data_IF_928125846187
#
_entry.id   IF_928125846187
#
_cell.length_a   1.000
_cell.length_b   1.000
_cell.length_c   1.000
_cell.angle_alpha   90.00
_cell.angle_beta   90.00
_cell.angle_gamma   90.00
#
_symmetry.space_group_name_H-M   'P 1'
#
loop_
_entity.id
_entity.type
_entity.pdbx_description
1 polymer ?
#
# COMPACT_ATOMS: atom_id res chain seq x y z
N UNK A 1 -42.78 20.13 -2.24
CA UNK A 1 -42.17 19.80 -1.57
C UNK A 1 -41.01 19.95 -1.27
N UNK A 2 -40.41 19.73 -0.53
CA UNK A 2 -39.13 20.12 -0.12
C UNK A 2 -37.69 19.58 -0.71
N UNK A 3 -37.35 19.85 -2.10
CA UNK A 3 -36.05 19.32 -2.44
C UNK A 3 -35.16 18.62 -0.98
N UNK A 4 -35.08 17.84 -0.49
CA UNK A 4 -34.14 17.20 0.52
C UNK A 4 -32.89 16.56 0.05
N UNK A 5 -31.98 18.21 -0.51
CA UNK A 5 -30.89 17.83 -1.27
C UNK A 5 -30.03 17.42 -0.07
N UNK A 6 -29.57 16.00 0.00
CA UNK A 6 -28.68 15.77 0.84
C UNK A 6 -27.03 16.25 0.33
N UNK A 7 -26.70 17.33 0.88
CA UNK A 7 -24.59 17.14 -0.04
C UNK A 7 -24.10 16.02 0.94
N UNK A 8 -23.53 15.28 -0.05
CA UNK A 8 -22.60 13.94 0.11
C UNK A 8 -21.11 14.55 0.40
N UNK A 9 -21.02 14.34 1.57
CA UNK A 9 -19.63 15.39 2.18
C UNK A 9 -18.81 13.71 2.06
N UNK A 10 -18.61 12.57 1.62
CA UNK A 10 -17.84 11.51 1.85
C UNK A 10 -18.74 10.51 1.11
N UNK A 11 -18.08 9.97 0.29
CA UNK A 11 -18.33 8.92 -0.52
C UNK A 11 -17.50 7.67 -0.08
N UNK A 12 -18.08 6.49 0.81
CA UNK A 12 -17.81 5.04 1.02
C UNK A 12 -17.29 4.02 0.01
N UNK A 13 -16.76 3.43 -0.18
CA UNK A 13 -16.26 2.48 -1.55
C UNK A 13 -15.77 1.16 -0.53
N UNK A 14 -16.32 0.24 -1.18
CA UNK A 14 -16.06 -1.06 -1.28
C UNK A 14 -14.98 -1.57 -2.42
N UNK A 15 -13.77 -2.05 -2.32
CA UNK A 15 -12.81 -3.04 -3.25
C UNK A 15 -13.22 -4.09 -3.74
N UNK A 16 -13.44 -4.22 -5.28
CA UNK A 16 -14.25 -5.41 -5.69
C UNK A 16 -12.89 -5.82 -6.25
N UNK A 17 -11.83 -5.19 -6.96
CA UNK A 17 -10.67 -5.62 -7.74
C UNK A 17 -9.48 -4.43 -7.79
N UNK A 18 -8.58 -5.16 -7.33
CA UNK A 18 -7.21 -4.41 -7.09
C UNK A 18 -6.04 -4.78 -8.63
N UNK A 19 -6.29 -3.66 -9.56
CA UNK A 19 -4.82 -4.18 -10.54
C UNK A 19 -3.78 -3.63 -10.55
N UNK A 20 -2.52 -3.19 -10.33
CA UNK A 20 -1.47 -2.78 -10.54
C UNK A 20 -0.72 -3.06 -12.17
N UNK A 21 -0.80 -1.99 -12.74
CA UNK A 21 -0.43 -2.19 -14.20
C UNK A 21 0.87 -0.89 -14.09
N UNK A 22 1.66 -1.71 -14.71
CA UNK A 22 3.24 -1.92 -14.49
C UNK A 22 2.81 -1.97 -16.28
N UNK A 23 3.19 -0.18 -16.85
CA UNK A 23 3.34 0.17 -18.08
C UNK A 23 5.05 -0.11 -18.21
N UNK A 24 5.69 -0.30 -19.49
CA UNK A 24 6.75 -0.78 -20.11
C UNK A 24 8.20 0.44 -19.34
N UNK A 25 9.35 0.00 -20.03
CA UNK A 25 9.94 1.06 -19.95
C UNK A 25 9.77 2.80 -20.06
N UNK A 26 10.00 3.60 -19.03
CA UNK A 26 9.28 4.82 -18.85
C UNK A 26 7.98 5.67 -18.23
N UNK A 27 7.14 4.41 -18.21
CA UNK A 27 5.88 4.97 -17.69
C UNK A 27 5.67 4.54 -16.32
N UNK A 28 5.35 5.42 -15.05
CA UNK A 28 5.04 5.24 -13.88
C UNK A 28 4.07 3.92 -13.49
N UNK A 29 3.73 3.15 -12.93
CA UNK A 29 2.73 2.21 -12.17
C UNK A 29 1.78 2.95 -12.31
N UNK A 30 0.88 2.24 -12.39
CA UNK A 30 -0.91 2.80 -11.59
C UNK A 30 -1.83 1.83 -10.66
N UNK A 31 -1.82 2.40 -10.01
CA UNK A 31 -3.38 1.03 -9.01
C UNK A 31 -4.70 1.44 -9.56
N UNK A 32 -5.33 0.48 -10.38
CA UNK A 32 -6.75 0.73 -10.50
C UNK A 32 -7.50 -0.01 -9.86
N UNK A 33 -8.15 0.52 -9.24
CA UNK A 33 -9.13 -0.24 -8.66
C UNK A 33 -11.10 0.11 -8.99
N UNK A 34 -11.76 -1.15 -9.06
CA UNK A 34 -12.92 -0.97 -9.39
C UNK A 34 -13.63 -1.34 -7.63
N UNK A 35 -14.35 -0.52 -7.75
CA UNK A 35 -15.20 0.30 -6.49
C UNK A 35 -16.46 -0.36 -6.51
N UNK A 36 -17.17 -0.62 -5.46
CA UNK A 36 -19.02 -0.60 -5.32
C UNK A 36 -19.21 0.60 -4.37
N UNK A 37 -20.02 1.59 -5.02
CA UNK A 37 -20.22 2.83 -3.85
C UNK A 37 -21.35 1.99 -3.03
N UNK A 38 -21.07 2.47 -1.79
CA UNK A 38 -22.05 1.92 -0.61
C UNK A 38 -23.03 3.18 0.26
N UNK A 39 -22.87 4.04 0.11
CA UNK A 39 -23.49 5.39 0.96
C UNK A 39 -24.26 6.22 -0.74
N UNK A 40 -23.99 6.46 -2.20
CA UNK A 40 -24.36 6.94 -3.41
C UNK A 40 -25.17 5.58 -4.16
N UNK A 41 -26.35 5.40 -4.60
CA UNK A 41 -27.15 4.59 -5.54
C UNK A 41 -26.48 5.11 -7.30
N UNK A 42 -24.87 4.82 -7.34
CA UNK A 42 -24.43 5.18 -8.59
C UNK A 42 -23.62 3.77 -9.17
N UNK A 43 -23.72 2.64 -8.41
CA UNK A 43 -23.81 1.24 -8.39
C UNK A 43 -21.94 1.79 -8.45
N UNK A 44 -21.27 1.82 -9.12
CA UNK A 44 -19.41 1.40 -9.46
C UNK A 44 -18.63 2.60 -9.51
N UNK A 45 -17.31 2.66 -9.30
CA UNK A 45 -16.31 3.71 -9.09
C UNK A 45 -15.38 3.20 -9.65
N UNK A 46 -15.09 3.59 -10.82
CA UNK A 46 -13.66 2.90 -11.46
C UNK A 46 -12.15 4.27 -10.75
N UNK A 47 -11.61 3.88 -10.03
CA UNK A 47 -10.69 4.71 -9.52
C UNK A 47 -9.02 4.58 -9.98
N UNK A 48 -8.20 5.51 -10.63
CA UNK A 48 -7.42 5.01 -10.68
C UNK A 48 -5.52 6.21 -10.21
N UNK A 49 -5.36 5.32 -9.28
CA UNK A 49 -4.16 5.98 -8.47
C UNK A 49 -2.65 6.36 -9.20
N UNK A 50 -2.24 7.24 -9.51
CA UNK A 50 -0.67 7.71 -9.92
C UNK A 50 0.14 7.84 -9.08
N UNK A 51 1.64 8.03 -9.14
CA UNK A 51 2.21 8.30 -8.55
C UNK A 51 2.39 9.86 -8.47
N UNK A 52 2.91 11.46 -7.71
CA UNK A 52 2.83 12.42 -8.25
C UNK A 52 3.34 12.76 -6.99
N UNK A 53 3.95 14.01 -6.81
CA UNK A 53 4.13 15.02 -6.23
C UNK A 53 2.58 15.67 -5.71
N UNK A 54 1.96 15.30 -4.82
CA UNK A 54 0.76 16.15 -4.13
C UNK A 54 1.19 17.61 -3.75
N UNK A 55 0.91 18.06 -5.17
CA UNK A 55 1.24 19.86 -5.04
C UNK A 55 0.70 20.42 -3.80
N UNK A 56 1.47 21.56 -2.76
CA UNK A 56 0.60 21.91 -1.63
C UNK A 56 -0.72 22.59 -1.73
N UNK A 57 -1.75 21.72 -1.58
CA UNK A 57 -3.25 22.18 -0.74
C UNK A 57 -4.14 21.43 -1.37
N UNK A 58 -4.42 20.77 -0.78
CA UNK A 58 -6.16 20.17 -0.47
C UNK A 58 -7.04 19.24 -1.87
N UNK A 59 -6.22 19.05 -3.01
CA UNK A 59 -6.59 18.00 -3.77
C UNK A 59 -5.73 16.66 -4.29
N UNK A 60 -6.33 16.00 -3.15
CA UNK A 60 -5.82 14.44 -3.73
C UNK A 60 -6.05 13.69 -5.30
N UNK A 61 -6.77 14.37 -5.44
CA UNK A 61 -7.47 13.70 -7.02
C UNK A 61 -8.57 14.49 -7.71
N UNK A 62 -9.57 13.99 -8.42
CA UNK A 62 -10.86 14.51 -8.95
C UNK A 62 -11.34 13.14 -9.48
N UNK A 63 -12.75 13.54 -8.72
CA UNK A 63 -14.07 12.24 -9.16
C UNK A 63 -14.92 12.74 -10.06
N UNK A 64 -15.25 12.39 -11.21
CA UNK A 64 -16.09 12.40 -12.07
C UNK A 64 -17.05 11.67 -11.96
N UNK A 65 -18.49 12.02 -11.60
CA UNK A 65 -19.91 11.64 -11.75
C UNK A 65 -20.57 12.03 -12.95
N UNK A 66 -20.52 10.63 -13.89
CA UNK A 66 -21.36 10.96 -15.18
C UNK A 66 -22.88 10.64 -14.84
N UNK A 67 -23.21 11.65 -15.55
CA UNK A 67 -25.06 11.52 -15.46
C UNK A 67 -25.40 10.56 -16.35
N UNK A 68 -24.99 10.22 -17.22
CA UNK A 68 -25.51 9.19 -18.94
C UNK A 68 -25.09 7.76 -18.39
N UNK A 69 -24.48 7.75 -17.17
CA UNK A 69 -24.18 6.41 -17.00
C UNK A 69 -24.02 5.76 -15.30
N UNK A 70 -24.54 5.00 -14.81
CA UNK A 70 -24.13 4.46 -13.40
C UNK A 70 -21.90 4.12 -13.02
N UNK A 71 -21.29 4.71 -13.83
CA UNK A 71 -20.21 4.96 -13.72
C UNK A 71 -19.87 5.97 -12.69
N UNK A 72 -19.07 5.76 -12.26
CA UNK A 72 -17.62 7.16 -11.55
C UNK A 72 -16.53 6.93 -12.03
N UNK A 73 -15.33 7.88 -12.12
CA UNK A 73 -14.56 7.63 -12.25
C UNK A 73 -13.71 8.72 -11.53
N UNK A 74 -13.00 8.30 -10.88
CA UNK A 74 -11.90 8.50 -9.71
C UNK A 74 -10.37 8.76 -10.42
N UNK A 75 -9.67 9.68 -10.47
CA UNK A 75 -8.33 9.91 -10.43
C UNK A 75 -7.83 10.51 -9.22
N UNK A 76 -6.71 9.48 -8.79
CA UNK A 76 -5.81 10.20 -7.24
C UNK A 76 -4.78 10.63 -7.54
N UNK A 77 -4.10 11.33 -7.05
CA UNK A 77 -2.47 11.08 -7.14
C UNK A 77 -2.27 10.87 -5.77
N UNK A 78 -0.96 10.01 -5.68
CA UNK A 78 -0.66 9.49 -4.06
C UNK A 78 0.94 10.12 -3.99
N UNK A 79 1.50 10.24 -3.23
CA UNK A 79 2.52 10.14 -2.98
C UNK A 79 3.85 9.36 -3.58
N UNK A 80 4.75 9.96 -3.86
CA UNK A 80 5.31 9.08 -4.27
C UNK A 80 5.84 7.82 -3.20
N UNK A 81 6.62 7.75 -2.19
CA UNK A 81 6.59 7.00 -0.98
C UNK A 81 5.60 6.06 -0.62
N UNK A 82 4.50 6.34 -0.94
CA UNK A 82 3.12 5.69 -0.82
C UNK A 82 3.20 4.54 -1.72
N UNK A 83 2.91 5.37 -2.85
CA UNK A 83 2.85 4.58 -4.54
C UNK A 83 3.73 3.06 -4.60
N UNK A 84 4.99 3.73 -4.08
CA UNK A 84 6.23 2.46 -4.05
C UNK A 84 5.92 1.69 -3.55
N UNK A 85 5.30 1.55 -2.03
CA UNK A 85 5.22 0.76 -0.74
C UNK A 85 4.74 -0.39 -1.77
N UNK A 86 3.26 -0.16 -2.40
CA UNK A 86 2.48 -0.85 -3.48
C UNK A 86 3.32 -1.57 -4.04
N UNK A 87 4.16 -0.82 -5.16
CA UNK A 87 4.66 -1.25 -6.48
C UNK A 87 6.05 -2.20 -5.88
N UNK A 88 6.74 -2.18 -4.95
CA UNK A 88 7.94 -3.16 -4.45
C UNK A 88 7.58 -3.03 -3.43
N UNK A 89 6.29 -4.57 -3.04
CA UNK A 89 5.89 -4.77 -1.60
C UNK A 89 7.38 -5.19 -0.82
N UNK A 90 8.17 -4.48 0.11
CA UNK A 90 8.73 -4.19 1.32
C UNK A 90 8.63 -5.65 1.70
N UNK A 91 9.02 -7.28 1.25
CA UNK A 91 9.33 -7.63 1.97
C UNK A 91 9.73 -7.98 3.59
N UNK A 92 9.00 -8.04 4.51
CA UNK A 92 9.14 -7.81 5.44
C UNK A 92 10.11 -9.25 5.75
N UNK A 93 11.15 -8.97 6.16
CA UNK A 93 12.36 -9.56 6.67
C UNK A 93 11.51 -10.16 8.13
N UNK A 94 10.96 -11.16 8.22
CA UNK A 94 10.65 -11.74 9.91
C UNK A 94 11.81 -12.52 9.53
N UNK A 95 13.15 -11.76 10.32
CA UNK A 95 13.72 -12.45 11.49
C UNK A 95 13.16 -13.29 12.02
N UNK A 96 13.25 -14.43 12.23
CA UNK A 96 13.33 -15.21 12.46
C UNK A 96 14.10 -15.07 13.88
N UNK A 97 13.66 -15.19 15.18
CA UNK A 97 14.49 -15.14 16.35
C UNK A 97 14.77 -16.58 16.20
N UNK A 98 16.33 -17.16 15.87
CA UNK A 98 16.50 -18.49 16.03
C UNK A 98 17.08 -18.52 17.64
N UNK A 99 16.26 -18.90 18.24
CA UNK A 99 15.96 -19.30 19.68
C UNK A 99 17.44 -20.39 19.75
N UNK A 100 18.66 -19.46 20.39
CA UNK A 100 19.56 -20.64 20.49
C UNK A 100 19.18 -21.64 21.25
N UNK A 101 19.66 -22.98 21.13
CA UNK A 101 19.41 -24.05 22.06
C UNK A 101 20.70 -25.07 22.32
N UNK A 102 21.71 -24.26 22.96
CA UNK A 102 22.67 -25.21 23.09
C UNK A 102 23.14 -24.70 24.51
N UNK A 103 22.48 -25.00 25.23
CA UNK A 103 22.69 -25.37 27.04
C UNK A 103 24.45 -26.42 26.32
N UNK A 104 25.32 -25.28 26.48
CA UNK A 104 26.83 -25.66 26.18
C UNK A 104 27.09 -26.59 27.58
N UNK A 105 26.70 -28.10 27.43
CA UNK A 105 27.12 -29.28 28.61
C UNK A 105 28.80 -28.90 28.62
N UNK A 106 29.34 -28.93 30.35
CA UNK A 106 30.75 -29.17 30.73
C UNK A 106 30.86 -29.72 29.84
N UNK A 107 32.58 -29.63 29.73
CA UNK A 107 33.77 -30.23 29.27
C UNK A 107 34.94 -29.37 30.19
N UNK A 108 35.76 -29.80 31.04
CA UNK A 108 36.78 -29.47 31.47
C UNK A 108 37.86 -30.08 30.80
N UNK A 109 38.89 -29.33 30.19
CA UNK A 109 40.04 -29.78 29.66
C UNK A 109 40.69 -28.59 29.96
N UNK A 110 41.52 -28.56 31.46
CA UNK A 110 42.55 -27.69 31.36
C UNK A 110 44.00 -27.25 30.71
N UNK A 111 44.41 -26.27 29.97
CA UNK A 111 45.26 -25.67 29.07
C UNK A 111 47.22 -26.13 29.97
N UNK A 112 47.72 -26.92 29.62
CA UNK A 112 49.22 -27.12 29.50
C UNK A 112 50.17 -26.08 29.69
N UNK A 113 50.63 -26.58 30.94
CA UNK A 113 51.61 -25.40 31.26
C UNK A 113 52.65 -25.13 30.21
N UNK A 114 53.39 -23.86 30.17
CA UNK A 114 54.80 -23.57 29.22
C UNK A 114 56.12 -24.52 29.78
N UNK A 115 56.67 -24.40 28.81
CA UNK A 115 57.84 -24.59 29.19
C UNK A 115 59.17 -23.98 29.25
N UNK A 116 60.07 -23.81 30.33
CA UNK A 116 61.24 -22.89 30.15
C UNK A 116 62.05 -22.87 29.21
N UNK A 117 62.69 -21.69 28.20
CA UNK A 117 63.95 -21.68 27.59
C UNK A 117 64.00 -20.21 28.22
N UNK A 118 65.67 -20.41 28.77
CA UNK A 118 66.29 -19.53 29.15
C UNK A 118 66.18 -19.48 30.97
#
# INVERSE_FOLDING_TARGET
MQDDWQQTNQIVMSVQTAELRLAGVKQSATLNLSCSLVNIARGQCQLELAAGEADKKEDIGNLVIEIDRPLIRGKAIIPRSLHDSFVMPRQRSTTAHLVDPDHRHKSSCEPRGRPPDQ
#
